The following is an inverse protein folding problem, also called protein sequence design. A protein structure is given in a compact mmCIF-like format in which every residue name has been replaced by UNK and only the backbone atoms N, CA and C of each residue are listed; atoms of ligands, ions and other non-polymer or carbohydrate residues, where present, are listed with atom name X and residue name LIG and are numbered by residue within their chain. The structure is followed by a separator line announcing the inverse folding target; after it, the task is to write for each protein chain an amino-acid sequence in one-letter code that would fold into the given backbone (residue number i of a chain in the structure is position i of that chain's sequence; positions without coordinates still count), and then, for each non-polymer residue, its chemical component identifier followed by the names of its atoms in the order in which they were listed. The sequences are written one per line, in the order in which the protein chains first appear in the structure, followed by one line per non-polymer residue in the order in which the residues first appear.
data_IF_293598358654
#
_entry.id   IF_293598358654
#
_cell.length_a   1.000
_cell.length_b   1.000
_cell.length_c   1.000
_cell.angle_alpha   90.00
_cell.angle_beta   90.00
_cell.angle_gamma   90.00
#
_symmetry.space_group_name_H-M   'P 1'
#
loop_
_entity.id
_entity.type
_entity.pdbx_description
1 polymer ?
#
# COMPACT_ATOMS: atom_id res chain seq x y z
N UNK A 1 20.75 6.05 17.28
CA UNK A 1 20.29 5.97 16.54
C UNK A 1 18.69 5.60 17.28
N UNK A 2 17.68 6.56 17.44
CA UNK A 2 16.81 6.58 18.39
C UNK A 2 15.42 6.91 17.38
N UNK A 3 14.97 6.55 16.13
CA UNK A 3 13.75 6.94 15.47
C UNK A 3 13.75 5.82 14.80
N UNK A 4 12.06 5.75 13.81
CA UNK A 4 11.27 5.30 13.17
C UNK A 4 11.18 6.34 12.11
N UNK A 5 12.08 6.43 10.78
CA UNK A 5 11.09 7.74 10.23
C UNK A 5 10.22 7.05 9.38
N UNK A 6 9.48 7.41 8.84
CA UNK A 6 8.43 7.50 7.31
C UNK A 6 8.40 8.73 6.81
N UNK A 7 8.82 8.57 5.26
CA UNK A 7 7.76 9.18 4.32
C UNK A 7 6.60 9.68 4.13
N UNK A 8 6.21 11.05 3.90
CA UNK A 8 5.03 11.09 4.25
C UNK A 8 4.64 11.56 2.18
N UNK A 9 4.27 11.16 1.77
CA UNK A 9 3.87 11.35 0.39
C UNK A 9 1.91 11.74 0.43
N UNK A 10 2.61 13.55 -0.34
CA UNK A 10 1.22 14.84 -0.28
C UNK A 10 1.29 14.41 -1.69
N UNK A 11 -0.07 14.44 -2.41
CA UNK A 11 -0.52 14.75 -3.34
C UNK A 11 -1.88 15.54 -3.49
N UNK A 12 -1.78 16.64 -4.17
CA UNK A 12 -2.98 17.45 -4.20
C UNK A 12 -3.55 18.11 -3.25
N UNK A 13 -2.71 18.09 -2.05
CA UNK A 13 -3.30 18.48 -0.78
C UNK A 13 -3.75 17.28 0.44
N UNK A 14 -3.66 16.01 -0.31
CA UNK A 14 -4.37 15.19 0.38
C UNK A 14 -2.86 14.54 0.68
N UNK A 15 -2.99 13.40 1.82
CA UNK A 15 -1.80 12.35 2.24
C UNK A 15 -2.16 11.51 1.79
N UNK A 16 -1.35 10.25 1.30
CA UNK A 16 -1.68 9.36 0.62
C UNK A 16 -1.80 8.04 1.95
N UNK A 17 -2.80 7.11 1.34
CA UNK A 17 -3.13 6.48 2.70
C UNK A 17 -2.57 5.74 3.06
N UNK A 18 -1.23 5.40 2.08
CA UNK A 18 0.14 4.25 2.76
C UNK A 18 0.95 4.95 3.71
N UNK A 19 1.04 6.55 3.61
CA UNK A 19 1.35 6.92 4.28
C UNK A 19 1.41 7.15 5.78
N UNK A 20 -0.16 6.93 5.87
CA UNK A 20 -1.28 7.08 7.20
C UNK A 20 -1.10 5.27 7.72
N UNK A 21 -0.68 4.42 6.76
CA UNK A 21 -1.05 3.00 7.05
C UNK A 21 0.15 3.04 7.92
N UNK A 22 1.69 3.82 6.94
CA UNK A 22 3.04 3.83 7.49
C UNK A 22 3.46 3.73 9.09
N UNK A 23 2.72 4.86 9.12
CA UNK A 23 2.67 5.78 10.67
C UNK A 23 2.37 4.64 11.70
N UNK A 24 1.03 4.12 11.13
CA UNK A 24 0.39 3.03 11.93
C UNK A 24 1.53 1.90 12.65
N UNK A 25 2.10 1.31 11.82
CA UNK A 25 3.00 0.24 11.23
C UNK A 25 4.14 0.76 12.25
N UNK A 26 4.51 2.03 11.67
CA UNK A 26 5.52 2.54 12.43
C UNK A 26 5.95 2.57 13.59
N UNK A 27 4.54 3.01 14.51
CA UNK A 27 4.23 3.32 15.84
C UNK A 27 4.77 2.26 16.45
N UNK A 28 4.22 0.56 16.03
CA UNK A 28 4.54 -0.19 16.41
C UNK A 28 5.61 -0.58 16.81
N UNK A 29 6.98 -0.48 15.47
CA UNK A 29 8.14 -0.93 15.32
C UNK A 29 8.79 0.35 16.61
N UNK A 30 8.06 1.46 16.65
CA UNK A 30 9.23 2.45 17.01
C UNK A 30 8.97 1.62 18.74
N UNK A 31 7.41 1.62 19.20
CA UNK A 31 7.29 1.01 20.32
C UNK A 31 8.29 -0.17 20.69
N UNK A 32 8.25 -1.13 19.75
CA UNK A 32 8.74 -2.43 20.10
C UNK A 32 10.38 -2.10 20.26
N UNK A 33 10.80 -0.82 19.82
CA UNK A 33 12.16 -0.96 19.94
C UNK A 33 12.80 0.73 21.04
N UNK A 34 11.39 1.17 21.40
CA UNK A 34 11.85 1.82 22.82
C UNK A 34 12.32 3.64 21.85
N UNK A 35 11.53 3.81 20.60
CA UNK A 35 12.28 4.90 20.06
C UNK A 35 10.66 6.07 19.72
N UNK A 36 11.97 6.99 19.44
CA UNK A 36 10.54 7.73 18.35
C UNK A 36 10.05 7.83 17.19
N UNK A 37 8.71 7.16 17.00
CA UNK A 37 8.20 7.83 15.22
C UNK A 37 8.45 9.08 14.50
N UNK A 38 8.94 9.52 13.65
CA UNK A 38 9.07 10.63 13.03
C UNK A 38 8.60 10.43 11.84
N UNK A 39 7.97 11.53 11.30
CA UNK A 39 7.11 11.95 9.73
C UNK A 39 8.26 12.56 8.95
N UNK A 40 8.76 12.58 7.81
CA UNK A 40 9.18 12.90 7.05
C UNK A 40 8.43 13.88 6.01
N UNK A 41 7.82 15.04 5.84
CA UNK A 41 7.33 15.88 5.10
C UNK A 41 7.62 16.96 4.52
N UNK A 42 7.87 16.61 2.81
CA UNK A 42 8.71 17.46 1.71
C UNK A 42 7.99 17.76 0.72
N UNK A 43 7.55 19.21 0.92
CA UNK A 43 6.80 19.63 -0.32
C UNK A 43 5.84 21.35 -0.16
N UNK A 44 5.10 21.51 -0.56
CA UNK A 44 4.53 22.94 -0.24
C UNK A 44 3.02 22.72 0.34
N UNK A 45 3.06 23.67 1.20
CA UNK A 45 1.78 23.59 2.37
C UNK A 45 1.40 22.45 3.71
N UNK A 46 2.86 21.58 3.49
CA UNK A 46 2.67 20.44 4.25
C UNK A 46 2.87 20.71 5.52
N UNK A 47 2.94 21.72 6.31
CA UNK A 47 2.96 21.76 7.45
C UNK A 47 1.85 21.80 8.32
N UNK A 48 0.58 22.27 7.45
CA UNK A 48 -1.04 21.75 7.91
C UNK A 48 -0.90 20.68 8.24
N UNK A 49 -0.50 19.53 7.13
CA UNK A 49 -0.95 17.89 8.20
C UNK A 49 -0.16 17.53 9.32
N UNK A 50 0.38 18.35 10.30
CA UNK A 50 1.03 18.15 11.08
C UNK A 50 -0.11 17.11 12.23
N UNK A 51 -0.94 17.67 12.36
CA UNK A 51 -2.17 17.39 13.50
C UNK A 51 -2.90 16.16 12.98
N UNK A 52 -2.39 16.08 12.09
CA UNK A 52 -3.46 14.62 10.99
C UNK A 52 -2.13 13.82 11.34
N UNK A 53 -0.57 13.72 10.95
CA UNK A 53 0.14 12.77 11.36
C UNK A 53 0.60 12.31 12.85
N UNK A 54 0.10 13.67 14.24
CA UNK A 54 0.23 13.19 15.15
C UNK A 54 -0.98 12.15 15.48
N UNK A 55 -2.30 11.69 14.72
CA UNK A 55 -3.18 11.53 15.55
C UNK A 55 -2.75 9.70 15.35
N UNK A 56 -2.22 9.93 13.80
CA UNK A 56 -1.64 8.20 13.65
C UNK A 56 -0.17 7.96 14.12
N UNK A 57 0.31 8.45 14.95
CA UNK A 57 1.24 8.36 16.24
C UNK A 57 2.73 9.14 15.84
N UNK A 58 2.98 10.08 14.87
CA UNK A 58 4.04 10.90 15.10
C UNK A 58 4.38 11.86 16.03
N UNK A 59 5.72 11.25 16.69
CA UNK A 59 6.24 12.09 17.98
C UNK A 59 6.94 13.31 17.54
N UNK A 60 6.68 13.21 16.39
CA UNK A 60 7.86 14.37 15.40
C UNK A 60 7.39 14.24 13.99
N UNK A 61 7.37 15.64 13.59
CA UNK A 61 7.41 15.76 12.07
C UNK A 61 8.01 16.56 11.65
N UNK A 62 9.02 16.39 10.79
CA UNK A 62 9.91 17.17 10.17
C UNK A 62 9.32 17.41 8.97
N UNK A 63 9.75 19.03 8.64
CA UNK A 63 8.81 19.85 7.44
C UNK A 63 9.69 20.64 6.56
N UNK A 64 9.84 20.38 5.04
CA UNK A 64 10.63 21.03 4.39
C UNK A 64 9.45 21.52 2.99
N UNK A 65 9.08 22.76 3.89
CA UNK A 65 7.68 23.49 3.35
C UNK A 65 7.89 24.75 2.29
N UNK A 66 7.99 24.08 1.05
CA UNK A 66 8.54 25.69 0.17
C UNK A 66 7.95 24.98 -1.49
N UNK A 67 7.73 26.06 -2.12
CA UNK A 67 7.04 25.74 -4.00
C UNK A 67 8.27 24.92 -4.58
N UNK A 68 9.41 25.11 -4.14
CA UNK A 68 10.56 24.46 -4.71
C UNK A 68 10.39 22.89 -4.72
N UNK A 69 9.25 22.51 -3.86
CA UNK A 69 9.06 20.88 -4.00
C UNK A 69 7.79 20.73 -4.41
N UNK A 70 7.17 21.25 -5.09
CA UNK A 70 6.15 21.33 -6.10
C UNK A 70 5.67 21.52 -7.26
N UNK A 71 5.52 20.64 -8.26
CA UNK A 71 5.26 19.06 -8.10
C UNK A 71 6.32 18.35 -7.64
N UNK A 72 5.94 17.37 -7.29
CA UNK A 72 7.44 16.20 -6.39
C UNK A 72 8.05 16.51 -7.93
N UNK A 73 9.87 16.13 -7.44
CA UNK A 73 10.69 15.97 -8.29
C UNK A 73 11.77 15.00 -7.28
N UNK A 74 12.60 13.94 -7.95
CA UNK A 74 13.03 12.88 -7.38
C UNK A 74 14.21 13.72 -6.59
N UNK A 75 14.79 14.22 -7.12
CA UNK A 75 16.32 14.78 -7.10
C UNK A 75 16.17 16.10 -5.53
N UNK A 76 15.53 16.81 -5.30
CA UNK A 76 15.44 17.83 -4.47
C UNK A 76 14.93 17.00 -2.91
N UNK A 77 13.91 16.01 -3.40
CA UNK A 77 13.19 15.62 -2.03
C UNK A 77 14.80 14.15 -2.26
N UNK A 78 15.35 13.82 -2.55
CA UNK A 78 16.50 12.77 -2.37
C UNK A 78 17.63 13.81 -1.86
N UNK A 79 17.93 15.05 -2.09
CA UNK A 79 18.65 16.07 -1.26
C UNK A 79 18.14 15.92 -0.40
N UNK A 80 17.32 16.25 0.06
CA UNK A 80 16.77 16.79 1.63
C UNK A 80 16.60 15.59 2.42
N UNK A 81 15.98 14.49 1.97
CA UNK A 81 15.93 13.23 3.08
C UNK A 81 17.29 12.29 3.31
N UNK A 82 17.91 12.83 2.49
CA UNK A 82 19.46 11.85 2.67
C UNK A 82 19.99 12.93 3.65
N UNK A 83 20.22 14.54 3.81
CA UNK A 83 20.95 15.13 4.51
C UNK A 83 20.24 15.10 5.97
N UNK A 84 18.33 15.00 5.59
CA UNK A 84 18.29 14.90 6.89
C UNK A 84 18.25 12.96 7.78
N UNK A 85 18.65 12.02 6.60
CA UNK A 85 19.33 10.90 7.78
C UNK A 85 20.42 11.08 8.11
N UNK A 86 21.19 11.93 7.58
CA UNK A 86 22.77 11.53 7.83
C UNK A 86 22.83 12.37 9.11
N UNK A 87 21.72 13.64 9.71
CA UNK A 87 21.98 14.37 10.84
C UNK A 87 21.36 13.93 11.75
N UNK A 88 19.93 12.92 11.14
CA UNK A 88 19.53 12.45 12.42
C UNK A 88 20.06 10.57 12.56
N UNK A 89 19.83 10.46 11.81
CA UNK A 89 20.78 8.91 12.04
C UNK A 89 19.52 7.95 12.34
N UNK A 90 18.43 7.93 11.80
CA UNK A 90 17.33 6.63 11.80
C UNK A 90 17.76 5.17 11.86
N UNK A 91 16.64 4.78 13.03
CA UNK A 91 17.57 2.88 12.61
C UNK A 91 17.04 2.36 11.71
N UNK A 92 15.33 3.33 11.11
CA UNK A 92 14.42 2.78 10.09
C UNK A 92 14.08 4.25 9.33
N UNK A 93 13.64 3.44 7.91
CA UNK A 93 13.48 5.05 6.87
C UNK A 93 12.19 3.50 6.27
N UNK A 94 10.98 4.18 6.32
CA UNK A 94 9.83 3.44 5.79
C UNK A 94 9.10 4.38 4.19
N UNK A 95 8.60 3.90 3.36
CA UNK A 95 8.24 4.54 2.27
C UNK A 95 7.15 3.94 1.51
N UNK A 96 5.85 4.26 1.13
CA UNK A 96 5.03 3.95 0.09
C UNK A 96 5.55 3.14 -0.83
N UNK A 97 4.93 1.97 -1.40
CA UNK A 97 5.31 1.38 -2.96
C UNK A 97 4.88 1.70 -3.48
N UNK A 98 4.47 3.43 -3.60
CA UNK A 98 3.44 4.31 -5.16
C UNK A 98 4.37 4.62 -6.30
N UNK A 99 4.07 4.89 -7.34
CA UNK A 99 5.20 5.59 -8.51
C UNK A 99 5.86 6.32 -7.97
N UNK A 100 5.54 7.15 -6.68
CA UNK A 100 6.56 8.30 -6.32
C UNK A 100 7.90 7.41 -5.07
N UNK A 101 7.24 6.55 -4.48
CA UNK A 101 8.23 5.98 -3.22
C UNK A 101 9.06 4.99 -4.35
N UNK A 102 8.69 4.39 -5.38
CA UNK A 102 9.43 3.23 -6.34
C UNK A 102 10.30 4.30 -6.93
N UNK A 103 10.43 5.40 -7.20
CA UNK A 103 11.27 6.22 -7.90
C UNK A 103 12.27 6.93 -6.92
N UNK A 104 11.77 7.09 -5.54
CA UNK A 104 12.45 7.66 -4.98
C UNK A 104 12.97 7.02 -3.68
N UNK A 105 12.91 5.99 -3.19
CA UNK A 105 13.47 5.16 -2.25
C UNK A 105 14.98 4.96 -2.75
N UNK A 106 15.02 4.30 -3.89
CA UNK A 106 16.17 3.73 -4.20
C UNK A 106 16.90 4.19 -4.41
N UNK A 107 16.98 5.74 -4.83
CA UNK A 107 17.50 7.02 -4.24
C UNK A 107 18.35 7.26 -3.49
N UNK A 108 17.40 7.64 -2.66
CA UNK A 108 18.00 7.45 -0.92
C UNK A 108 18.80 6.79 -0.69
N UNK A 109 17.99 5.36 -0.92
CA UNK A 109 19.23 4.11 -0.82
C UNK A 109 20.71 4.15 -0.73
N UNK A 110 20.32 4.71 -2.88
CA UNK A 110 21.87 4.43 -3.11
C UNK A 110 23.13 5.67 -2.71
N UNK A 111 21.85 6.40 -2.35
CA UNK A 111 22.73 7.81 -2.08
C UNK A 111 23.45 7.25 -0.45
N UNK A 112 22.62 6.82 0.31
CA UNK A 112 23.51 6.41 1.55
C UNK A 112 24.03 5.02 1.78
N UNK A 113 24.34 4.42 0.84
CA UNK A 113 24.83 2.89 0.50
C UNK A 113 24.17 1.92 1.42
N UNK A 114 23.11 1.86 1.87
CA UNK A 114 22.29 1.45 2.75
C UNK A 114 21.10 0.24 1.47
N UNK A 115 20.71 -0.50 2.01
CA UNK A 115 19.81 -1.80 1.48
C UNK A 115 18.60 -1.36 1.47
N UNK A 116 17.97 -1.74 0.37
CA UNK A 116 16.52 -1.31 0.73
C UNK A 116 15.62 -2.47 0.23
N UNK A 117 14.48 -3.17 0.73
CA UNK A 117 13.40 -4.22 0.38
C UNK A 117 12.39 -3.16 -0.15
N UNK A 118 11.86 -4.14 -1.79
CA UNK A 118 11.14 -3.55 -2.14
C UNK A 118 9.86 -4.62 -2.27
N UNK A 119 8.59 -3.18 -2.38
CA UNK A 119 7.18 -3.76 -2.03
C UNK A 119 7.01 -4.91 -0.85
N UNK A 120 7.55 -4.87 0.21
CA UNK A 120 7.00 -5.41 1.70
C UNK A 120 5.64 -5.83 1.84
N UNK A 121 5.19 -6.49 2.51
CA UNK A 121 4.02 -6.77 2.73
C UNK A 121 3.68 -7.30 4.21
N UNK A 122 4.82 -7.25 5.33
CA UNK A 122 4.94 -7.53 6.23
C UNK A 122 6.30 -6.65 7.08
N UNK A 123 6.06 -6.04 7.97
CA UNK A 123 7.22 -5.59 8.81
C UNK A 123 7.16 -5.94 10.29
N UNK A 124 8.56 -6.31 11.25
CA UNK A 124 8.76 -7.23 12.10
C UNK A 124 10.31 -6.95 12.63
N UNK A 125 10.41 -6.51 13.57
CA UNK A 125 11.44 -6.40 14.88
C UNK A 125 11.86 -8.10 14.92
N UNK A 126 13.15 -8.83 15.33
CA UNK A 126 13.73 -9.22 15.51
C UNK A 126 14.68 -9.76 15.64
N UNK A 127 15.14 -11.18 16.20
CA UNK A 127 16.76 -11.24 16.58
C UNK A 127 17.54 -12.27 15.55
N UNK A 128 18.55 -11.45 14.78
CA UNK A 128 19.25 -12.53 13.65
C UNK A 128 20.55 -12.95 14.15
N UNK A 129 20.96 -14.49 14.08
CA UNK A 129 22.43 -14.78 13.74
C UNK A 129 22.73 -15.17 12.82
N UNK A 130 23.87 -14.68 12.14
CA UNK A 130 24.39 -14.52 11.17
C UNK A 130 25.06 -16.04 10.86
N UNK A 131 25.39 -17.46 10.36
CA UNK A 131 25.33 -18.38 9.94
C UNK A 131 26.50 -18.39 9.75
N UNK A 132 27.13 -17.70 9.15
CA UNK A 132 28.49 -17.92 8.63
C UNK A 132 29.26 -16.98 9.99
N UNK A 133 29.51 -15.95 10.49
CA UNK A 133 30.27 -15.12 11.57
C UNK A 133 29.91 -15.68 12.67
N UNK A 134 28.76 -16.23 12.84
CA UNK A 134 28.05 -16.63 14.33
C UNK A 134 27.56 -15.28 15.31
N UNK A 135 27.72 -13.70 14.13
CA UNK A 135 27.28 -12.58 15.10
C UNK A 135 25.92 -12.30 15.33
N UNK A 136 25.22 -12.19 16.48
CA UNK A 136 24.00 -11.98 17.08
C UNK A 136 23.70 -10.45 16.66
N UNK A 137 22.67 -10.09 16.31
CA UNK A 137 22.02 -8.94 16.03
C UNK A 137 20.85 -9.06 16.66
N UNK A 138 20.26 -8.02 17.45
CA UNK A 138 19.18 -7.52 18.06
C UNK A 138 18.53 -6.74 17.37
N UNK A 139 17.16 -6.08 17.48
CA UNK A 139 16.18 -5.61 16.90
C UNK A 139 16.71 -4.92 15.46
N UNK A 140 16.21 -6.25 14.52
CA UNK A 140 16.26 -5.84 13.28
C UNK A 140 15.20 -5.98 12.70
N UNK A 141 15.45 -5.06 11.64
CA UNK A 141 13.64 -5.12 10.80
C UNK A 141 13.53 -6.11 9.90
N UNK A 142 12.44 -7.47 10.04
CA UNK A 142 12.46 -8.39 9.26
C UNK A 142 11.45 -7.29 8.16
N UNK A 143 11.64 -7.26 7.29
CA UNK A 143 11.28 -7.08 5.54
C UNK A 143 11.03 -8.61 4.81
N UNK A 144 9.35 -8.60 5.22
CA UNK A 144 8.74 -9.77 4.35
C UNK A 144 8.02 -9.13 3.42
N UNK A 145 8.40 -10.11 2.01
CA UNK A 145 7.27 -9.84 0.78
C UNK A 145 7.62 -10.89 -0.03
N UNK A 146 6.61 -11.38 -0.99
CA UNK A 146 6.14 -12.19 -2.16
C UNK A 146 7.16 -12.07 -3.11
N UNK A 147 7.66 -13.09 -3.38
CA UNK A 147 9.16 -13.67 -3.96
C UNK A 147 8.32 -14.51 -5.27
N UNK A 148 8.76 -14.47 -6.44
CA UNK A 148 8.05 -15.57 -7.55
C UNK A 148 7.03 -15.82 -7.92
N UNK A 149 6.46 -14.80 -7.94
CA UNK A 149 4.81 -14.82 -8.33
C UNK A 149 4.03 -14.69 -7.14
N UNK A 150 4.27 -14.42 -5.78
CA UNK A 150 3.26 -15.35 -4.22
C UNK A 150 3.94 -16.01 -4.04
N UNK A 151 4.15 -17.18 -4.70
CA UNK A 151 4.77 -18.68 -4.34
C UNK A 151 5.62 -18.76 -3.11
N UNK A 152 6.62 -17.66 -2.62
CA UNK A 152 7.73 -17.95 -2.13
C UNK A 152 7.52 -16.31 -1.10
N UNK A 153 7.33 -16.53 0.40
CA UNK A 153 7.51 -15.57 1.10
C UNK A 153 8.83 -15.62 2.00
N UNK A 154 9.82 -14.33 1.22
CA UNK A 154 11.25 -13.78 1.52
C UNK A 154 11.04 -13.11 2.88
N UNK A 155 12.27 -13.60 4.14
CA UNK A 155 12.28 -12.56 5.06
C UNK A 155 13.92 -12.16 4.55
N UNK A 156 14.22 -10.75 4.34
CA UNK A 156 15.03 -9.77 4.00
C UNK A 156 15.26 -9.03 5.44
N UNK A 157 16.46 -9.32 5.28
CA UNK A 157 17.14 -8.71 6.85
C UNK A 157 18.44 -8.05 6.22
N UNK A 158 18.78 -6.58 6.76
CA UNK A 158 20.44 -6.00 6.72
C UNK A 158 20.94 -5.46 8.08
N UNK A 159 21.40 -6.51 8.83
CA UNK A 159 22.11 -6.39 9.29
C UNK A 159 23.15 -5.10 9.94
N UNK A 160 23.88 -4.68 9.02
CA UNK A 160 25.03 -3.76 9.17
C UNK A 160 24.96 -2.07 8.71
N UNK A 161 24.01 -2.17 7.71
CA UNK A 161 23.85 -0.79 7.23
C UNK A 161 22.17 0.01 7.65
N UNK A 162 22.66 1.22 8.28
CA UNK A 162 21.46 2.18 8.64
C UNK A 162 21.44 3.38 7.88
N UNK A 163 20.18 3.90 7.22
CA UNK A 163 18.74 3.25 8.42
C UNK A 163 18.38 1.94 7.20
N UNK A 164 17.82 0.79 7.58
CA UNK A 164 17.06 -0.30 7.55
C UNK A 164 15.67 0.08 6.64
N UNK A 165 15.82 -0.06 4.90
CA UNK A 165 15.09 0.69 4.34
C UNK A 165 13.81 -0.29 3.67
N UNK A 166 12.60 -0.19 3.57
CA UNK A 166 11.49 -0.36 2.82
C UNK A 166 10.81 -0.21 2.08
N UNK A 167 10.37 -0.04 0.94
CA UNK A 167 9.03 0.10 0.63
C UNK A 167 7.70 -0.95 0.68
N UNK A 168 6.87 -0.47 1.33
CA UNK A 168 5.45 -0.87 1.66
C UNK A 168 4.45 -0.93 0.64
N UNK A 169 3.56 -2.20 -0.13
CA UNK A 169 3.00 -2.53 -0.59
C UNK A 169 1.50 -1.38 -0.19
N UNK A 170 1.16 -0.51 -0.78
CA UNK A 170 -0.17 0.04 -0.79
C UNK A 170 -1.37 -0.75 -0.33
N UNK A 171 -2.21 -0.40 1.06
CA UNK A 171 -3.17 -1.29 1.06
C UNK A 171 -3.02 -2.73 1.88
N UNK A 172 -1.61 -2.67 2.52
CA UNK A 172 -1.35 -4.17 3.32
C UNK A 172 -1.27 -3.75 4.65
N UNK A 173 -0.61 -2.28 4.96
CA UNK A 173 -1.00 -2.20 6.38
C UNK A 173 -2.46 -1.54 7.02
N UNK A 174 -2.15 -1.51 8.04
CA UNK A 174 -3.70 -1.03 9.05
C UNK A 174 -3.61 0.22 9.20
N UNK A 175 -4.66 1.17 8.61
CA UNK A 175 -4.65 2.68 9.14
C UNK A 175 -5.64 2.80 9.94
N UNK A 176 -4.76 2.98 11.31
CA UNK A 176 -5.97 2.87 12.72
C UNK A 176 -4.93 4.04 13.05
N UNK A 177 -5.68 5.13 13.41
CA UNK A 177 -5.53 6.86 14.39
C UNK A 177 -5.73 6.55 16.01
N UNK A 178 -4.91 6.78 16.66
CA UNK A 178 -4.16 6.33 18.20
C UNK A 178 -5.52 7.30 18.82
N UNK A 179 -6.14 6.25 19.83
CA UNK A 179 -7.31 7.14 20.84
C UNK A 179 -6.77 8.36 21.11
N UNK A 180 -5.36 8.54 21.54
CA UNK A 180 -5.25 9.76 21.97
C UNK A 180 -3.45 10.29 20.96
N UNK A 181 -4.06 11.15 20.06
CA UNK A 181 -2.71 11.57 19.57
C UNK A 181 -1.42 11.93 20.21
N UNK A 182 -0.61 11.71 19.48
CA UNK A 182 1.20 11.91 19.78
C UNK A 182 1.24 12.90 20.06
N UNK A 183 3.13 13.79 20.31
CA UNK A 183 3.39 15.09 20.74
C UNK A 183 3.04 15.68 19.29
N UNK A 184 3.40 15.05 18.04
CA UNK A 184 3.41 15.63 16.36
C UNK A 184 4.31 17.03 16.89
N UNK A 185 5.18 17.08 17.47
CA UNK A 185 6.42 18.33 17.65
C UNK A 185 7.00 18.40 15.99
N UNK A 186 6.43 19.56 15.71
CA UNK A 186 6.67 19.72 14.25
C UNK A 186 8.39 20.70 14.21
N UNK A 187 9.21 20.11 13.52
CA UNK A 187 10.92 20.78 13.32
C UNK A 187 10.77 20.70 12.00
N UNK A 188 11.46 22.26 11.41
CA UNK A 188 11.70 22.57 10.46
C UNK A 188 13.23 22.13 9.91
N UNK A 189 13.26 21.60 9.07
CA UNK A 189 14.35 21.11 8.21
C UNK A 189 15.07 22.58 7.24
N UNK A 190 16.59 22.04 7.45
CA UNK A 190 17.43 23.69 6.89
C UNK A 190 17.58 23.08 5.58
N UNK A 191 16.65 22.65 4.92
CA UNK A 191 16.89 22.46 3.84
C UNK A 191 17.61 22.99 2.46
N UNK A 192 17.76 24.27 2.65
CA UNK A 192 18.78 25.17 1.66
C UNK A 192 20.12 24.32 1.82
N UNK A 193 20.23 24.26 3.37
CA UNK A 193 21.80 23.59 2.69
C UNK A 193 22.10 22.30 2.38
N UNK A 194 21.20 21.96 1.99
CA UNK A 194 20.76 19.92 1.73
C UNK A 194 20.92 19.90 -0.22
N UNK A 195 20.03 20.67 -0.74
CA UNK A 195 19.56 21.28 -2.09
C UNK A 195 20.74 22.18 -2.61
N UNK A 196 21.00 21.05 -3.49
CA UNK A 196 22.09 21.67 -4.64
C UNK A 196 21.57 22.37 -5.95
N UNK A 197 22.09 23.36 -6.68
CA UNK A 197 21.15 23.96 -8.29
C UNK A 197 21.15 22.85 -9.23
N UNK A 198 22.11 21.48 -8.67
CA UNK A 198 22.64 20.37 -9.82
C UNK A 198 20.63 19.45 -9.57
N UNK A 199 20.40 20.02 -8.17
CA UNK A 199 19.42 19.04 -7.62
C UNK A 199 18.06 19.34 -8.61
N UNK A 200 18.37 20.93 -9.26
CA UNK A 200 16.78 21.79 -9.64
C UNK A 200 17.34 21.63 -10.76
N UNK A 201 17.67 21.01 -11.63
CA UNK A 201 18.20 20.93 -13.08
C UNK A 201 16.90 20.46 -13.73
N UNK A 202 15.65 19.83 -13.43
CA UNK A 202 14.84 19.35 -14.10
C UNK A 202 13.65 19.98 -13.34
N UNK A 203 12.62 20.78 -14.66
CA UNK A 203 11.32 21.24 -14.53
C UNK A 203 10.63 20.49 -15.17
N UNK A 204 9.31 20.46 -14.26
CA UNK A 204 7.60 19.85 -15.04
C UNK A 204 7.64 21.09 -15.84
N UNK A 205 7.01 20.85 -17.18
CA UNK A 205 6.77 21.58 -18.17
C UNK A 205 5.34 21.56 -18.39
N UNK A 206 4.22 19.95 -17.83
CA UNK A 206 3.03 19.79 -17.57
C UNK A 206 2.95 18.53 -17.23
N UNK A 207 1.75 18.20 -16.32
CA UNK A 207 1.51 16.75 -15.97
C UNK A 207 0.02 16.35 -16.30
N UNK A 208 -0.12 15.61 -16.66
CA UNK A 208 -1.26 14.73 -17.68
C UNK A 208 -1.54 13.91 -16.44
N UNK A 209 -2.77 13.94 -15.45
CA UNK A 209 -3.40 13.14 -14.45
C UNK A 209 -4.93 12.73 -15.28
N UNK A 210 -4.76 11.35 -15.58
CA UNK A 210 -5.68 11.10 -15.91
C UNK A 210 -6.93 10.72 -14.30
N UNK A 211 -8.23 11.05 -14.81
CA UNK A 211 -8.73 11.31 -13.29
C UNK A 211 -9.09 9.65 -13.42
N UNK A 212 -8.43 9.18 -12.58
CA UNK A 212 -9.71 7.63 -11.77
C UNK A 212 -10.86 7.83 -11.76
N UNK A 213 -11.66 7.64 -12.70
CA UNK A 213 -13.14 7.11 -12.17
C UNK A 213 -13.93 6.24 -12.44
N UNK A 214 -12.72 5.40 -11.11
CA UNK A 214 -13.17 4.42 -10.92
C UNK A 214 -12.23 4.08 -9.39
N UNK A 215 -13.13 4.04 -8.20
CA UNK A 215 -11.94 3.96 -6.82
C UNK A 215 -12.77 2.69 -6.26
N UNK A 216 -12.05 1.39 -6.46
CA UNK A 216 -12.58 0.38 -5.64
C UNK A 216 -11.55 0.06 -4.91
N UNK A 217 -10.57 1.05 -4.06
CA UNK A 217 -9.99 0.81 -3.02
C UNK A 217 -10.26 1.22 -1.69
N UNK A 218 -11.27 1.52 -1.68
CA UNK A 218 -12.72 2.17 -0.58
C UNK A 218 -13.78 1.78 -0.49
N UNK A 219 -14.41 0.60 -1.45
CA UNK A 219 -15.58 -0.02 -1.93
C UNK A 219 -15.68 -1.08 -0.53
N UNK A 220 -16.72 -0.55 0.13
CA UNK A 220 -16.88 -1.44 1.11
C UNK A 220 -17.71 -3.18 0.66
N UNK A 221 -18.50 -2.78 -0.24
CA UNK A 221 -18.57 -4.16 -1.36
C UNK A 221 -18.30 -4.16 -2.55
N UNK A 222 -17.20 -5.58 -3.04
CA UNK A 222 -17.10 -5.40 -4.50
C UNK A 222 -17.40 -6.90 -4.83
N UNK A 223 -17.96 -6.61 -5.62
CA UNK A 223 -18.13 -7.97 -7.22
C UNK A 223 -17.47 -7.88 -7.79
N UNK A 224 -16.60 -8.86 -8.06
CA UNK A 224 -15.38 -9.13 -8.91
C UNK A 224 -15.57 -10.66 -9.48
N UNK A 225 -15.31 -10.29 -11.43
CA UNK A 225 -15.56 -11.34 -12.27
C UNK A 225 -14.21 -11.74 -12.81
N UNK A 226 -14.02 -12.82 -12.85
CA UNK A 226 -12.94 -13.93 -13.38
C UNK A 226 -13.50 -14.27 -14.88
N UNK A 227 -12.19 -14.87 -15.34
CA UNK A 227 -12.34 -15.53 -16.68
C UNK A 227 -13.37 -16.00 -17.31
N UNK A 228 -14.30 -17.14 -16.06
CA UNK A 228 -15.16 -17.64 -15.77
C UNK A 228 -16.55 -17.27 -16.07
N UNK A 229 -16.85 -15.73 -16.57
CA UNK A 229 -17.95 -15.06 -16.63
C UNK A 229 -18.10 -15.07 -18.32
N UNK A 230 -17.40 -15.42 -19.07
CA UNK A 230 -17.13 -15.69 -20.38
C UNK A 230 -17.31 -15.21 -21.60
N UNK A 231 -18.03 -13.55 -21.27
CA UNK A 231 -17.86 -12.55 -22.18
C UNK A 231 -17.96 -11.21 -21.48
N UNK A 232 -17.45 -10.53 -22.07
CA UNK A 232 -18.23 -8.78 -22.05
C UNK A 232 -19.33 -8.52 -21.58
N UNK A 233 -20.14 -8.92 -22.35
CA UNK A 233 -21.76 -9.22 -21.81
C UNK A 233 -22.34 -9.78 -20.59
N UNK A 234 -21.50 -11.07 -20.15
CA UNK A 234 -21.66 -11.86 -19.01
C UNK A 234 -21.09 -10.73 -18.07
N UNK A 235 -20.25 -10.09 -17.78
CA UNK A 235 -20.38 -8.76 -16.86
C UNK A 235 -20.86 -8.05 -16.76
N UNK A 236 -22.15 -8.08 -18.01
CA UNK A 236 -23.11 -7.35 -17.63
C UNK A 236 -23.98 -7.82 -15.93
N UNK A 237 -23.85 -8.53 -15.53
CA UNK A 237 -24.51 -9.46 -14.77
C UNK A 237 -23.67 -9.12 -13.38
N UNK A 238 -21.86 -8.94 -13.66
CA UNK A 238 -21.33 -8.47 -12.60
C UNK A 238 -21.92 -6.97 -12.05
N UNK A 239 -21.85 -6.13 -12.97
CA UNK A 239 -22.17 -4.99 -12.43
C UNK A 239 -23.93 -4.53 -12.10
N UNK A 240 -25.02 -5.51 -12.58
CA UNK A 240 -25.86 -5.63 -11.79
C UNK A 240 -25.70 -5.73 -10.62
N UNK A 241 -25.34 -6.84 -9.88
CA UNK A 241 -25.21 -7.62 -8.91
C UNK A 241 -24.58 -6.47 -7.99
N UNK A 242 -23.09 -5.71 -8.24
CA UNK A 242 -22.60 -4.94 -7.69
C UNK A 242 -23.70 -3.60 -7.29
N UNK A 243 -24.04 -3.12 -8.44
CA UNK A 243 -25.28 -1.78 -8.37
C UNK A 243 -26.31 -2.23 -7.33
N UNK A 244 -27.13 -3.22 -7.32
CA UNK A 244 -27.74 -3.53 -6.29
C UNK A 244 -27.82 -3.85 -5.17
N UNK A 245 -26.40 -3.94 -4.93
CA UNK A 245 -25.72 -4.14 -3.25
C UNK A 245 -24.54 -2.63 -2.89
N UNK A 246 -25.51 -1.92 -3.80
CA UNK A 246 -24.05 -0.46 -3.34
C UNK A 246 -22.35 -0.53 -3.71
N UNK A 247 -22.06 -1.92 -4.00
CA UNK A 247 -20.74 -1.74 -4.37
C UNK A 247 -20.06 -1.25 -5.60
N UNK A 248 -18.57 -1.68 -5.70
CA UNK A 248 -17.90 -1.64 -7.46
C UNK A 248 -17.41 -2.95 -7.79
N UNK A 249 -17.45 -2.87 -9.14
CA UNK A 249 -16.60 -3.70 -9.86
C UNK A 249 -15.46 -4.23 -10.15
N UNK A 250 -15.03 -5.51 -9.62
CA UNK A 250 -13.67 -5.71 -9.36
C UNK A 250 -13.35 -6.53 -10.87
N UNK A 251 -12.35 -7.56 -10.96
CA UNK A 251 -11.82 -8.42 -11.80
C UNK A 251 -10.55 -8.61 -11.77
N UNK A 252 -10.62 -9.81 -12.10
CA UNK A 252 -8.85 -10.74 -12.00
C UNK A 252 -8.59 -10.55 -13.75
N UNK A 253 -7.06 -10.23 -13.37
CA UNK A 253 -6.25 -9.99 -14.30
C UNK A 253 -6.94 -11.04 -15.70
N UNK A 254 -7.00 -12.20 -16.13
CA UNK A 254 -7.35 -13.19 -17.11
C UNK A 254 -8.74 -11.98 -17.91
N UNK A 255 -9.35 -11.37 -16.73
CA UNK A 255 -10.89 -11.14 -17.09
C UNK A 255 -10.54 -9.79 -18.10
N UNK A 256 -9.49 -8.59 -18.02
CA UNK A 256 -8.97 -7.92 -17.79
C UNK A 256 -7.98 -8.23 -19.65
N UNK A 257 -7.79 -8.88 -19.35
CA UNK A 257 -6.37 -9.56 -20.38
C UNK A 257 -7.31 -9.58 -21.97
N UNK A 258 -8.10 -10.56 -21.04
CA UNK A 258 -9.60 -10.89 -22.05
C UNK A 258 -10.44 -9.88 -22.67
N UNK A 259 -10.40 -8.47 -22.48
CA UNK A 259 -10.91 -7.42 -22.26
C UNK A 259 -12.37 -7.66 -22.22
N UNK A 260 -12.62 -8.14 -20.88
CA UNK A 260 -13.99 -7.89 -20.16
C UNK A 260 -14.63 -6.31 -19.80
N UNK A 261 -13.47 -6.31 -18.89
CA UNK A 261 -13.47 -4.95 -18.29
C UNK A 261 -12.44 -3.74 -18.69
N UNK A 262 -12.40 -2.65 -17.69
CA UNK A 262 -10.88 -1.77 -17.66
C UNK A 262 -9.87 -2.55 -16.70
N UNK A 263 -8.80 -2.03 -17.17
CA UNK A 263 -7.81 -2.30 -16.22
C UNK A 263 -7.62 -1.69 -14.86
N UNK A 264 -7.82 -0.71 -14.68
CA UNK A 264 -8.06 -0.03 -13.71
C UNK A 264 -9.16 -0.93 -12.54
N UNK A 265 -10.12 -1.79 -13.15
CA UNK A 265 -10.56 -2.34 -12.16
C UNK A 265 -10.18 -4.18 -11.78
N UNK A 266 -8.33 -4.13 -12.12
CA UNK A 266 -7.87 -5.49 -11.90
C UNK A 266 -7.65 -5.33 -10.43
N UNK A 267 -8.26 -6.47 -9.94
CA UNK A 267 -7.46 -6.82 -8.33
C UNK A 267 -6.32 -8.11 -8.40
N UNK A 268 -5.79 -7.91 -7.26
CA UNK A 268 -4.42 -8.56 -7.33
C UNK A 268 -3.13 -8.22 -7.17
N UNK A 269 -1.91 -8.67 -7.69
CA UNK A 269 -0.30 -8.48 -6.97
C UNK A 269 0.00 -7.42 -8.18
N UNK A 270 -0.45 -7.32 -9.40
CA UNK A 270 -0.34 -6.64 -10.23
C UNK A 270 -1.19 -5.67 -11.04
N UNK A 271 -2.86 -5.58 -9.62
CA UNK A 271 -3.76 -4.36 -9.78
C UNK A 271 -3.84 -3.78 -8.28
N UNK A 272 -4.98 -3.22 -8.31
CA UNK A 272 -5.55 -2.70 -6.67
C UNK A 272 -5.32 -4.19 -5.66
N UNK A 273 -5.15 -3.55 -4.82
CA UNK A 273 -5.35 -4.44 -3.14
C UNK A 273 -6.71 -3.44 -2.52
N UNK A 274 -7.33 -4.55 -2.20
CA UNK A 274 -8.52 -4.15 -1.65
C UNK A 274 -8.71 -4.91 -0.07
N UNK A 275 -9.48 -4.19 0.72
CA UNK A 275 -10.42 -4.54 1.85
C UNK A 275 -11.86 -4.71 2.25
N UNK A 276 -12.34 -5.10 1.20
CA UNK A 276 -13.82 -4.60 1.29
C UNK A 276 -14.47 -5.29 2.49
N UNK A 277 -15.80 -4.86 2.72
CA UNK A 277 -16.56 -5.41 4.23
C UNK A 277 -17.15 -6.95 3.40
N UNK A 278 -17.53 -7.13 2.18
CA UNK A 278 -18.32 -8.19 1.36
C UNK A 278 -17.13 -8.29 -0.42
N UNK A 279 -16.76 -9.47 -0.16
CA UNK A 279 -15.54 -9.55 -1.75
C UNK A 279 -16.76 -10.95 -2.46
N UNK A 280 -17.67 -10.41 -3.20
CA UNK A 280 -18.36 -11.51 -4.11
C UNK A 280 -17.24 -12.14 -5.43
N UNK A 281 -16.57 -13.17 -5.47
CA UNK A 281 -16.25 -13.78 -6.65
C UNK A 281 -16.80 -14.61 -7.38
N UNK A 282 -17.04 -13.89 -9.35
CA UNK A 282 -17.95 -14.75 -9.82
C UNK A 282 -17.01 -15.34 -10.81
N UNK A 283 -16.93 -16.79 -10.81
CA UNK A 283 -16.24 -17.16 -12.10
C UNK A 283 -14.60 -16.70 -12.23
N UNK A 284 -14.14 -16.72 -10.49
CA UNK A 284 -12.86 -16.49 -10.30
C UNK A 284 -12.05 -18.31 -9.95
N UNK A 285 -11.04 -18.37 -10.41
CA UNK A 285 -10.32 -19.54 -10.06
C UNK A 285 -9.50 -19.80 -9.06
N UNK A 286 -9.04 -18.39 -8.37
CA UNK A 286 -8.23 -17.77 -6.73
C UNK A 286 -6.77 -18.08 -6.99
N UNK A 287 -6.16 -18.14 -7.82
CA UNK A 287 -5.03 -18.31 -7.80
C UNK A 287 -4.48 -17.18 -6.69
N UNK A 288 -3.15 -17.39 -6.62
CA UNK A 288 -2.76 -16.16 -5.36
C UNK A 288 -2.20 -15.10 -5.97
N UNK A 289 -1.84 -14.70 -7.49
CA UNK A 289 -1.82 -13.56 -8.08
C UNK A 289 -2.79 -12.68 -7.89
N UNK A 290 -3.97 -13.26 -7.82
CA UNK A 290 -5.49 -13.26 -7.43
C UNK A 290 -5.99 -12.17 -6.00
N UNK A 291 -5.68 -13.59 -5.26
CA UNK A 291 -5.97 -13.93 -3.73
C UNK A 291 -5.28 -13.09 -2.83
N UNK A 292 -4.06 -12.73 -3.13
CA UNK A 292 -2.88 -11.81 -2.54
C UNK A 292 -3.83 -9.99 -2.36
N UNK A 293 -4.54 -9.83 -3.73
CA UNK A 293 -5.13 -8.54 -3.69
C UNK A 293 -6.47 -8.31 -2.77
N UNK A 294 -6.61 -9.58 -1.78
CA UNK A 294 -8.27 -9.30 -1.98
C UNK A 294 -8.33 -10.63 -0.25
N UNK A 295 -7.68 -11.75 -0.22
CA UNK A 295 -7.59 -12.01 1.06
C UNK A 295 -7.56 -11.47 2.41
N UNK A 296 -7.28 -10.58 2.41
CA UNK A 296 -8.24 -9.46 3.92
C UNK A 296 -9.40 -8.99 4.05
N UNK A 297 -10.45 -9.31 2.67
CA UNK A 297 -12.01 -9.37 2.98
C UNK A 297 -12.56 -9.60 4.14
N UNK A 298 -13.49 -8.77 4.96
CA UNK A 298 -14.36 -9.15 6.14
C UNK A 298 -15.00 -10.41 5.63
N UNK A 299 -15.34 -10.80 4.55
CA UNK A 299 -16.62 -11.55 4.65
C UNK A 299 -16.11 -11.90 2.36
N UNK A 300 -15.84 -13.30 2.43
CA UNK A 300 -15.46 -13.50 0.80
C UNK A 300 -16.68 -14.85 0.83
N UNK A 301 -17.55 -14.54 -0.78
CA UNK A 301 -18.39 -15.57 -1.19
C UNK A 301 -17.70 -15.40 -2.86
N UNK A 302 -17.61 -16.98 -2.84
CA UNK A 302 -17.48 -17.37 -4.14
C UNK A 302 -18.86 -18.16 -5.01
N UNK A 303 -18.39 -17.61 -5.83
CA UNK A 303 -19.51 -17.95 -7.31
C UNK A 303 -18.89 -19.03 -8.28
N UNK A 304 -18.75 -20.62 -8.78
CA UNK A 304 -17.56 -21.46 -9.27
C UNK A 304 -18.28 -22.67 -9.76
N UNK A 305 -18.35 -22.94 -10.88
CA UNK A 305 -18.64 -24.00 -11.68
C UNK A 305 -17.65 -25.41 -11.14
N UNK A 306 -16.81 -24.63 -10.58
CA UNK A 306 -15.97 -25.98 -10.51
C UNK A 306 -15.75 -25.61 -8.93
N UNK A 307 -16.33 -26.64 -7.99
CA UNK A 307 -16.43 -27.58 -6.82
C UNK A 307 -14.89 -27.40 -5.94
N UNK A 308 -13.78 -27.47 -7.00
CA UNK A 308 -12.24 -27.71 -6.46
C UNK A 308 -11.58 -26.02 -6.80
N UNK A 309 -12.12 -25.50 -6.84
CA UNK A 309 -11.77 -23.74 -7.25
C UNK A 309 -10.80 -23.60 -6.44
N UNK A 310 -9.89 -23.34 -5.89
CA UNK A 310 -8.80 -22.75 -5.05
C UNK A 310 -9.28 -21.68 -4.56
N UNK A 311 -10.56 -20.76 -4.75
CA UNK A 311 -11.03 -19.50 -4.29
C UNK A 311 -12.36 -19.82 -3.18
N UNK A 312 -12.56 -21.30 -3.29
CA UNK A 312 -13.78 -21.84 -2.68
C UNK A 312 -12.84 -22.49 -1.19
N UNK A 313 -11.46 -22.56 -0.87
CA UNK A 313 -10.88 -23.12 -0.13
C UNK A 313 -10.70 -22.10 1.08
N UNK A 314 -10.38 -20.06 0.36
CA UNK A 314 -10.47 -19.01 1.03
C UNK A 314 -11.87 -18.86 1.17
N UNK A 315 -13.18 -19.06 0.59
CA UNK A 315 -14.42 -18.52 0.81
C UNK A 315 -14.95 -19.10 1.58
N UNK A 316 -16.05 -18.16 2.73
CA UNK A 316 -16.70 -17.73 3.91
C UNK A 316 -18.02 -18.95 3.30
N UNK A 317 -18.29 -18.29 1.77
CA UNK A 317 -19.77 -19.49 1.38
C UNK A 317 -19.05 -19.28 0.10
N UNK A 318 -19.10 -20.48 0.13
CA UNK A 318 -18.81 -21.17 -2.15
C UNK A 318 -20.54 -21.63 -2.23
N UNK A 319 -20.50 -21.07 -3.43
CA UNK A 319 -21.83 -21.44 -4.37
C UNK A 319 -21.15 -22.46 -5.48
N UNK A 320 -21.55 -23.24 -5.89
CA UNK A 320 -20.74 -24.21 -6.71
C UNK A 320 -22.71 -24.02 -7.97
N UNK A 321 -22.35 -23.26 -9.10
CA UNK A 321 -22.81 -22.79 -10.12
C UNK A 321 -22.51 -22.09 -10.96
N UNK A 322 -23.23 -21.67 -12.01
CA UNK A 322 -23.03 -20.78 -13.41
C UNK A 322 -23.03 -19.14 -12.56
N UNK A 323 -22.43 -18.25 -13.24
CA UNK A 323 -22.96 -16.99 -12.92
C UNK A 323 -24.25 -16.76 -13.69
N UNK A 324 -24.36 -17.41 -14.60
CA UNK A 324 -25.83 -17.01 -15.17
C UNK A 324 -26.80 -17.25 -14.12
N UNK A 325 -26.68 -18.46 -13.77
CA UNK A 325 -28.02 -18.85 -12.92
C UNK A 325 -28.14 -18.34 -11.53
N UNK A 326 -26.79 -17.89 -10.77
CA UNK A 326 -26.59 -17.52 -9.64
C UNK A 326 -26.90 -16.70 -9.12
N UNK A 327 -26.21 -15.67 -9.75
CA UNK A 327 -26.35 -14.10 -9.70
C UNK A 327 -27.78 -13.02 -10.06
N UNK A 328 -28.77 -13.87 -11.02
CA UNK A 328 -30.36 -13.32 -10.90
C UNK A 328 -31.06 -13.87 -9.97
N UNK A 329 -30.52 -14.59 -9.49
CA UNK A 329 -31.28 -15.38 -8.20
C UNK A 329 -31.50 -14.37 -6.69
N UNK A 330 -29.67 -13.97 -6.49
CA UNK A 330 -29.00 -13.05 -5.46
C UNK A 330 -30.03 -11.69 -5.60
N UNK A 331 -30.12 -11.10 -7.31
CA UNK A 331 -30.44 -10.08 -7.24
C UNK A 331 -31.96 -9.73 -6.87
N UNK A 332 -32.66 -10.48 -7.68
CA UNK A 332 -34.17 -11.04 -7.11
C UNK A 332 -34.45 -11.38 -5.55
N UNK A 333 -33.50 -12.13 -4.98
CA UNK A 333 -33.67 -11.86 -3.51
C UNK A 333 -33.82 -11.02 -2.91
N UNK A 334 -32.57 -10.42 -3.22
CA UNK A 334 -32.05 -8.85 -2.67
C UNK A 334 -33.29 -8.01 -2.39
N UNK A 335 -33.73 -8.10 -3.97
CA UNK A 335 -34.30 -6.92 -4.25
C UNK A 335 -36.09 -7.09 -3.56
N UNK A 336 -36.58 -8.52 -3.53
CA UNK A 336 -37.34 -8.74 -2.59
C UNK A 336 -37.14 -8.46 -0.82
N UNK A 337 -36.11 -8.49 -0.36
CA UNK A 337 -35.90 -8.86 0.96
C UNK A 337 -35.42 -7.61 1.76
N UNK A 338 -34.61 -6.31 0.92
CA UNK A 338 -33.58 -5.70 1.34
C UNK A 338 -34.98 -4.46 1.43
N UNK A 339 -35.52 -3.93 2.46
CA UNK A 339 -36.39 -2.85 2.75
C UNK A 339 -35.30 -1.47 3.44
#
# INVERSE_FOLDING_TARGET
MNSVFVYIEIEDKEIADVSLELLTKGRELATTLGVNLEAVAIGKDVKCHASELAKYGADVVWVADDEIFAPFRTLPHTAVMVGLIEQEKPQIALFGATPVGRDFAPRVSSALHSGLTADCTELVIGEHKDAKTGKEYDSLLYQIRPAFGGNIIATIVNPECRPQMATVREGVMRKEALATPAAGEIREIEWQKMVKDTDLAVRIVERHIEERKINIKGASVIVAGGYGVGSKEGFALVHELANVLGGEVGASRAAVDAGFTEHERQIGQTGVTVRPKLYIACGISGQIQHTAGMDQSAMIVSINTDPEAPINKIADYAIVGSVEEVIPKMIKYYKQNSK
#
